data_IF_405748280175
#
_entry.id   IF_405748280175
#
_cell.length_a   1.000
_cell.length_b   1.000
_cell.length_c   1.000
_cell.angle_alpha   90.00
_cell.angle_beta   90.00
_cell.angle_gamma   90.00
#
_symmetry.space_group_name_H-M   'P 1'
#
loop_
_entity.id
_entity.type
_entity.pdbx_description
1 polymer ?
#
# COMPACT_ATOMS: atom_id res chain seq x y z
N UNK A 1 26.78 10.79 1.01
CA UNK A 1 26.21 12.24 1.33
C UNK A 1 25.33 12.14 2.97
N UNK A 2 25.34 13.18 3.52
CA UNK A 2 25.42 12.96 4.69
C UNK A 2 23.58 13.29 4.79
N UNK A 3 22.37 12.65 5.08
CA UNK A 3 21.27 13.06 4.88
C UNK A 3 20.69 13.79 5.79
N UNK A 4 20.66 15.42 5.50
CA UNK A 4 20.55 16.77 6.57
C UNK A 4 18.79 16.04 6.70
N UNK A 5 18.53 16.32 8.46
CA UNK A 5 17.43 16.43 8.94
C UNK A 5 17.51 17.53 8.94
N UNK A 6 16.05 18.44 8.48
CA UNK A 6 15.70 19.95 9.16
C UNK A 6 15.69 19.33 11.16
N UNK A 7 15.91 20.86 11.20
CA UNK A 7 16.96 21.11 12.68
C UNK A 7 15.30 20.81 13.26
N UNK A 8 13.79 21.20 12.57
CA UNK A 8 12.55 21.16 13.37
C UNK A 8 11.72 20.71 12.11
N UNK A 9 10.45 19.87 12.98
CA UNK A 9 9.23 19.35 11.87
C UNK A 9 8.19 20.26 12.27
N UNK A 10 7.11 20.76 11.91
CA UNK A 10 6.11 21.25 11.80
C UNK A 10 4.85 19.92 11.91
N UNK A 11 4.01 19.55 12.89
CA UNK A 11 3.57 18.97 12.76
C UNK A 11 1.74 19.39 13.57
N UNK A 12 1.27 19.86 12.38
CA UNK A 12 0.16 20.72 13.25
C UNK A 12 0.23 22.01 13.98
N UNK A 13 -0.28 21.35 15.26
CA UNK A 13 0.35 22.62 16.58
C UNK A 13 1.39 22.27 17.30
N UNK A 14 2.28 21.58 16.62
CA UNK A 14 3.35 20.91 17.47
C UNK A 14 4.64 21.26 16.38
N UNK A 15 5.65 22.26 17.79
CA UNK A 15 6.81 21.81 16.67
C UNK A 15 7.95 21.16 17.40
N UNK A 16 8.68 20.07 16.60
CA UNK A 16 9.29 19.15 16.99
C UNK A 16 11.05 19.15 16.96
N UNK A 17 11.70 19.39 17.59
CA UNK A 17 13.31 19.32 17.23
C UNK A 17 13.87 18.17 17.28
N UNK A 18 14.72 17.72 16.19
CA UNK A 18 15.22 16.50 16.05
C UNK A 18 15.85 15.84 17.32
N UNK A 19 16.57 16.73 17.80
CA UNK A 19 17.28 16.79 19.39
C UNK A 19 16.33 15.86 20.26
N UNK A 20 15.44 16.33 20.53
CA UNK A 20 14.30 16.08 21.19
C UNK A 20 13.89 14.29 20.90
N UNK A 21 14.23 13.90 20.02
CA UNK A 21 14.20 11.93 19.52
C UNK A 21 14.70 11.43 19.91
N UNK A 22 14.48 10.70 20.64
CA UNK A 22 15.53 9.47 21.42
C UNK A 22 15.52 8.19 19.98
N UNK A 23 16.24 8.89 19.16
CA UNK A 23 16.93 7.95 18.51
C UNK A 23 17.84 8.34 18.04
N UNK A 24 18.91 7.24 18.02
CA UNK A 24 20.20 6.99 17.30
C UNK A 24 20.10 6.36 16.39
N UNK A 25 20.42 6.59 14.71
CA UNK A 25 20.94 5.60 13.60
C UNK A 25 21.94 4.74 13.83
N UNK A 26 21.69 3.32 14.27
CA UNK A 26 22.31 2.25 14.00
C UNK A 26 23.77 2.63 13.33
N UNK A 27 25.37 3.30 13.09
CA UNK A 27 26.46 3.48 12.69
C UNK A 27 26.68 2.54 11.07
N UNK A 28 25.68 0.89 11.27
CA UNK A 28 26.00 0.00 10.16
C UNK A 28 24.72 0.64 9.20
N UNK A 29 23.66 1.40 9.57
CA UNK A 29 22.95 2.03 8.82
C UNK A 29 23.17 3.29 7.96
N UNK A 30 24.10 3.85 8.84
CA UNK A 30 25.06 5.01 8.35
C UNK A 30 25.31 4.50 7.10
N UNK A 31 26.13 3.60 7.10
CA UNK A 31 27.21 3.12 6.48
C UNK A 31 26.49 2.52 5.03
N UNK A 32 25.48 2.14 5.54
CA UNK A 32 23.95 1.61 4.49
C UNK A 32 24.00 2.64 3.17
N UNK A 33 23.92 3.87 4.09
CA UNK A 33 23.18 5.03 3.01
C UNK A 33 24.27 5.60 3.15
N UNK A 34 25.65 5.58 3.37
CA UNK A 34 26.72 6.03 2.41
C UNK A 34 27.37 5.22 1.66
N UNK A 35 26.95 3.87 1.36
CA UNK A 35 27.54 2.99 0.19
C UNK A 35 27.19 3.52 -0.70
N UNK A 36 28.03 3.98 -1.72
CA UNK A 36 27.72 3.96 -3.28
C UNK A 36 27.84 2.34 -3.86
N UNK A 37 26.17 2.31 -4.07
CA UNK A 37 25.55 1.33 -5.11
C UNK A 37 26.51 1.24 -6.41
N UNK A 38 26.56 0.45 -7.51
CA UNK A 38 26.65 0.68 -8.45
C UNK A 38 26.07 1.45 -9.13
N UNK A 39 26.27 2.40 -9.92
CA UNK A 39 25.63 3.10 -11.17
C UNK A 39 25.04 2.30 -11.83
N UNK A 40 23.47 1.86 -10.99
CA UNK A 40 22.71 1.48 -12.17
C UNK A 40 21.67 2.21 -13.01
N UNK A 41 21.93 2.09 -13.89
CA UNK A 41 20.91 3.03 -14.67
C UNK A 41 19.34 3.25 -14.46
N UNK A 42 18.45 4.47 -14.44
CA UNK A 42 17.61 4.50 -13.44
C UNK A 42 16.86 3.52 -14.59
N UNK A 43 15.83 2.91 -14.47
CA UNK A 43 14.26 2.28 -14.80
C UNK A 43 13.57 2.69 -15.91
N UNK A 44 13.43 2.62 -16.56
CA UNK A 44 12.60 3.41 -17.86
C UNK A 44 11.16 2.58 -17.75
N UNK A 45 10.37 3.99 -17.28
CA UNK A 45 8.96 3.62 -16.88
C UNK A 45 8.44 2.68 -18.50
N UNK A 46 7.84 1.45 -18.40
CA UNK A 46 7.51 0.95 -19.54
C UNK A 46 5.98 2.17 -20.31
N UNK A 47 5.53 1.62 -21.51
CA UNK A 47 4.24 2.15 -21.69
C UNK A 47 2.89 1.48 -20.93
N UNK A 48 2.00 2.50 -21.10
CA UNK A 48 0.87 1.79 -20.47
C UNK A 48 0.51 0.56 -20.35
N UNK A 49 0.10 -0.26 -20.22
CA UNK A 49 -0.48 -1.52 -19.96
C UNK A 49 -1.66 -1.21 -20.55
N UNK A 50 -2.39 -2.87 -21.53
CA UNK A 50 -3.63 -2.15 -21.88
C UNK A 50 -4.60 -3.53 -20.64
N UNK A 51 -4.00 -3.94 -19.42
CA UNK A 51 -4.96 -4.66 -18.79
C UNK A 51 -4.69 -3.94 -17.42
N UNK A 52 -5.27 -4.13 -16.61
CA UNK A 52 -5.11 -3.50 -15.20
C UNK A 52 -3.75 -4.24 -13.87
N UNK A 53 -4.39 -5.38 -14.36
CA UNK A 53 -3.42 -6.47 -13.53
C UNK A 53 -1.64 -6.31 -14.22
N UNK A 54 -1.69 -6.26 -15.96
CA UNK A 54 -0.40 -6.02 -16.42
C UNK A 54 0.59 -4.57 -16.05
N UNK A 55 -0.98 -3.63 -15.66
CA UNK A 55 0.08 -2.45 -15.53
C UNK A 55 0.48 -2.38 -13.95
N UNK A 56 -0.60 -2.71 -13.24
CA UNK A 56 0.06 -2.75 -11.95
C UNK A 56 1.46 -3.74 -11.58
N UNK A 57 1.56 -4.96 -12.40
CA UNK A 57 3.09 -5.51 -12.00
C UNK A 57 4.02 -4.91 -13.09
N UNK A 58 3.87 -4.15 -13.91
CA UNK A 58 4.87 -2.81 -14.27
C UNK A 58 5.11 -2.15 -13.79
N UNK A 59 4.06 -1.38 -12.57
CA UNK A 59 4.64 -0.34 -11.80
C UNK A 59 5.31 -0.95 -10.32
N UNK A 60 5.35 -2.50 -10.23
CA UNK A 60 6.11 -2.86 -9.18
C UNK A 60 7.53 -3.36 -10.01
N UNK A 61 7.36 -3.59 -10.95
CA UNK A 61 8.61 -4.27 -11.66
C UNK A 61 9.60 -2.41 -11.82
N UNK A 62 8.44 -1.72 -12.25
CA UNK A 62 9.70 -0.15 -12.57
C UNK A 62 10.27 -0.08 -10.91
N UNK A 63 8.93 0.07 -10.35
CA UNK A 63 10.02 0.70 -8.56
C UNK A 63 10.49 0.02 -7.84
N UNK A 64 10.40 -1.92 -7.88
CA UNK A 64 11.98 -2.48 -7.63
C UNK A 64 12.85 -1.94 -7.37
N UNK A 65 13.79 -1.51 -8.35
CA UNK A 65 14.78 -1.37 -8.75
C UNK A 65 15.04 -0.26 -8.46
N UNK A 66 13.92 0.87 -8.34
CA UNK A 66 13.83 2.35 -8.05
C UNK A 66 14.33 2.44 -6.07
N UNK A 67 13.74 1.27 -5.44
CA UNK A 67 13.87 0.98 -3.69
C UNK A 67 15.21 0.65 -3.80
N UNK A 68 16.02 0.26 -4.62
CA UNK A 68 17.74 -0.09 -4.32
C UNK A 68 18.37 1.08 -4.50
N UNK A 69 18.35 2.10 -4.76
CA UNK A 69 18.84 3.51 -5.63
C UNK A 69 19.74 3.71 -4.22
N UNK A 70 21.15 4.24 -4.02
CA UNK A 70 21.46 4.66 -3.17
C UNK A 70 20.82 6.45 -3.16
N UNK A 71 20.86 6.66 -1.63
CA UNK A 71 19.90 7.93 -1.59
C UNK A 71 20.52 9.11 -2.37
N UNK A 72 21.61 8.86 -2.94
CA UNK A 72 22.38 10.20 -3.95
C UNK A 72 22.07 10.55 -5.23
N UNK A 73 21.26 8.85 -5.46
CA UNK A 73 20.73 8.97 -6.87
C UNK A 73 19.19 8.75 -6.85
N UNK A 74 18.65 9.03 -5.84
CA UNK A 74 17.06 9.30 -6.04
C UNK A 74 16.60 10.54 -6.69
N UNK A 75 15.53 10.48 -7.21
CA UNK A 75 15.32 11.73 -7.58
C UNK A 75 13.67 11.81 -7.45
N UNK A 76 13.12 12.82 -7.86
CA UNK A 76 11.56 13.48 -7.65
C UNK A 76 10.66 12.70 -8.91
N UNK A 77 11.33 12.81 -10.16
CA UNK A 77 10.73 12.59 -11.68
C UNK A 77 10.42 11.09 -11.30
N UNK A 78 10.94 9.72 -11.13
CA UNK A 78 10.41 8.67 -10.98
C UNK A 78 9.36 8.18 -10.30
N UNK A 79 9.43 9.02 -9.22
CA UNK A 79 8.34 8.98 -7.85
C UNK A 79 6.75 9.23 -8.58
N UNK A 80 7.04 10.81 -9.12
CA UNK A 80 6.02 11.57 -9.49
C UNK A 80 5.18 11.06 -11.00
N UNK A 81 5.96 10.37 -11.78
CA UNK A 81 5.54 9.54 -12.82
C UNK A 81 4.97 8.18 -12.10
N UNK A 82 5.16 7.85 -11.48
CA UNK A 82 4.84 6.33 -11.20
C UNK A 82 3.31 6.86 -10.20
N UNK A 83 3.24 7.61 -9.83
CA UNK A 83 2.40 8.32 -8.37
C UNK A 83 1.11 8.51 -10.00
N UNK A 84 1.55 9.19 -10.91
CA UNK A 84 0.58 9.59 -12.36
C UNK A 84 -0.17 8.21 -12.20
N UNK A 85 0.76 7.39 -12.93
CA UNK A 85 0.28 6.10 -13.44
C UNK A 85 -0.58 5.33 -12.25
N UNK A 86 0.03 5.42 -11.00
CA UNK A 86 -1.34 4.21 -10.22
C UNK A 86 -2.07 5.29 -9.65
N UNK A 87 -2.22 6.51 -10.38
CA UNK A 87 -3.42 7.48 -10.25
C UNK A 87 -4.50 7.23 -11.23
N UNK A 88 -3.70 6.93 -12.74
CA UNK A 88 -4.76 6.37 -13.99
C UNK A 88 -5.42 5.35 -13.63
N UNK A 89 -4.77 4.42 -12.87
CA UNK A 89 -4.70 3.04 -13.03
C UNK A 89 -6.02 2.65 -12.02
N UNK A 90 -5.65 3.24 -10.87
CA UNK A 90 -6.81 3.65 -10.21
C UNK A 90 -8.74 4.00 -10.47
N UNK A 91 -8.15 5.49 -11.06
CA UNK A 91 -9.26 5.94 -11.58
C UNK A 91 -9.86 5.38 -12.80
N UNK A 92 -9.08 4.86 -14.41
CA UNK A 92 -9.74 4.62 -15.00
C UNK A 92 -10.24 3.04 -15.12
N UNK A 93 -9.64 2.40 -13.83
CA UNK A 93 -9.92 0.88 -14.03
C UNK A 93 -9.98 0.40 -12.31
N UNK A 94 -10.77 1.18 -11.70
CA UNK A 94 -11.21 1.23 -10.12
C UNK A 94 -11.13 -0.56 -9.83
N UNK A 95 -12.05 -1.45 -10.21
CA UNK A 95 -12.00 -2.87 -9.60
C UNK A 95 -10.63 -3.60 -10.12
N UNK A 96 -10.13 -3.41 -11.58
CA UNK A 96 -8.79 -3.88 -11.60
C UNK A 96 -7.54 -2.99 -10.75
N UNK A 97 -7.68 -2.04 -10.08
CA UNK A 97 -6.52 -1.78 -9.38
C UNK A 97 -7.00 -2.96 -7.63
N UNK A 98 -8.50 -2.72 -7.52
CA UNK A 98 -8.36 -4.10 -6.24
C UNK A 98 -8.17 -5.49 -6.55
N UNK A 99 -8.60 -5.90 -7.49
CA UNK A 99 -7.92 -7.56 -8.32
C UNK A 99 -6.87 -7.29 -8.54
N UNK A 100 -5.69 -6.36 -8.89
CA UNK A 100 -4.32 -6.00 -9.14
C UNK A 100 -3.65 -6.42 -7.23
N UNK A 101 -3.77 -5.74 -6.34
CA UNK A 101 -3.91 -5.50 -5.24
C UNK A 101 -4.02 -7.42 -4.62
N UNK A 102 -5.10 -8.10 -4.93
CA UNK A 102 -5.19 -9.78 -5.01
C UNK A 102 -4.71 -11.08 -5.53
N UNK A 103 -4.43 -10.48 -6.75
CA UNK A 103 -3.96 -11.67 -7.80
C UNK A 103 -2.68 -11.05 -8.25
N UNK A 104 -1.86 -10.25 -8.58
CA UNK A 104 -0.87 -9.96 -8.75
C UNK A 104 0.94 -10.95 -8.23
N UNK A 105 1.03 -11.63 -8.88
CA UNK A 105 2.27 -12.47 -8.33
C UNK A 105 3.10 -11.62 -7.30
N UNK A 106 3.66 -11.99 -6.35
CA UNK A 106 4.75 -11.60 -5.79
C UNK A 106 6.00 -11.82 -6.21
N UNK A 107 6.80 -10.32 -6.67
CA UNK A 107 8.45 -10.87 -6.41
C UNK A 107 9.20 -9.74 -5.40
N UNK A 108 8.82 -9.15 -5.13
CA UNK A 108 9.80 -7.96 -4.01
C UNK A 108 8.41 -7.60 -3.45
N UNK A 109 8.70 -7.64 -2.06
CA UNK A 109 7.30 -7.30 -0.92
C UNK A 109 7.52 -5.88 -0.83
N UNK A 110 8.46 -5.28 -1.00
CA UNK A 110 8.56 -3.52 -0.77
C UNK A 110 7.61 -2.54 -1.69
N UNK A 111 8.69 -3.35 -2.97
CA UNK A 111 7.92 -2.68 -4.15
C UNK A 111 6.13 -3.19 -3.82
N UNK A 112 5.66 -4.69 -3.50
CA UNK A 112 4.63 -4.89 -3.88
C UNK A 112 4.11 -4.11 -2.74
N UNK A 113 4.20 -3.63 -1.95
CA UNK A 113 3.39 -3.19 -0.57
C UNK A 113 3.25 -1.62 -0.93
N UNK A 114 4.50 -1.41 -1.70
CA UNK A 114 3.80 -0.05 -1.66
C UNK A 114 3.16 0.37 -2.65
N UNK A 115 2.98 -0.17 -4.12
CA UNK A 115 2.20 -0.26 -4.62
C UNK A 115 0.88 -0.40 -4.36
N UNK A 116 0.84 -1.61 -3.63
CA UNK A 116 -0.87 -1.97 -3.80
C UNK A 116 -1.41 -0.89 -2.30
N UNK A 117 -0.07 -0.43 -1.52
CA UNK A 117 -0.81 0.62 -0.49
C UNK A 117 -1.15 2.17 -1.33
N UNK A 118 -0.81 2.21 -2.57
CA UNK A 118 -0.92 3.41 -3.12
C UNK A 118 -1.91 3.44 -3.81
N UNK A 119 -2.52 2.29 -4.53
CA UNK A 119 -3.33 1.90 -5.25
C UNK A 119 -4.69 1.74 -4.33
N UNK A 120 -4.46 1.85 -3.24
CA UNK A 120 -5.59 1.08 -2.16
C UNK A 120 -5.81 2.77 -1.83
N UNK A 121 -4.88 3.98 -1.61
CA UNK A 121 -4.59 5.07 -1.01
C UNK A 121 -5.43 5.61 -1.64
N UNK A 122 -5.06 5.76 -3.11
CA UNK A 122 -5.67 6.84 -4.19
C UNK A 122 -7.35 6.19 -4.46
N UNK A 123 -7.31 5.02 -4.37
CA UNK A 123 -9.37 4.56 -4.44
C UNK A 123 -9.91 5.15 -3.12
N UNK A 124 -9.31 5.28 -2.07
CA UNK A 124 -9.99 5.85 -0.96
C UNK A 124 -10.42 7.27 -0.67
N UNK A 125 -9.18 7.94 -1.77
CA UNK A 125 -8.87 9.29 -1.97
C UNK A 125 -9.63 10.23 -2.89
N UNK A 126 -10.04 9.19 -4.03
CA UNK A 126 -11.25 9.07 -4.93
C UNK A 126 -12.97 9.25 -4.23
N UNK A 127 -13.05 8.22 -3.13
CA UNK A 127 -14.07 7.77 -2.59
C UNK A 127 -14.19 8.69 -1.56
N UNK A 128 -13.80 9.19 -1.07
CA UNK A 128 -13.76 10.49 0.08
C UNK A 128 -13.96 11.63 -0.74
N UNK A 129 -13.79 12.22 -2.18
CA UNK A 129 -13.75 13.41 -2.49
C UNK A 129 -12.43 14.53 -2.48
N UNK A 130 -11.54 13.85 -1.89
CA UNK A 130 -10.33 14.86 -2.01
C UNK A 130 -10.05 15.47 -2.97
N UNK A 131 -9.54 16.43 -2.93
CA UNK A 131 -8.93 17.40 -4.28
C UNK A 131 -7.76 16.43 -4.34
N UNK A 132 -7.57 16.95 -5.90
CA UNK A 132 -6.00 16.18 -6.57
C UNK A 132 -5.08 16.07 -5.64
N UNK A 133 -4.69 17.60 -5.01
CA UNK A 133 -3.56 17.75 -4.61
C UNK A 133 -3.30 17.11 -3.15
N UNK A 134 -4.01 16.63 -2.64
CA UNK A 134 -4.22 15.42 -1.65
C UNK A 134 -4.40 14.16 -1.71
N UNK A 135 -4.75 14.22 -2.80
CA UNK A 135 -5.02 12.98 -3.60
C UNK A 135 -3.40 12.30 -4.02
N UNK A 136 -2.74 13.13 -4.77
CA UNK A 136 -1.29 13.07 -5.19
C UNK A 136 -0.04 13.30 -3.88
N UNK A 137 -0.49 13.74 -2.81
CA UNK A 137 0.26 13.86 -1.79
C UNK A 137 0.12 12.19 -1.21
N UNK A 138 -1.04 12.04 -0.72
CA UNK A 138 -0.97 10.82 -0.38
C UNK A 138 -0.62 9.45 -0.93
N UNK A 139 -0.98 9.01 -2.54
CA UNK A 139 0.03 8.50 -3.14
C UNK A 139 1.53 8.45 -2.44
N UNK A 140 1.80 9.60 -3.21
CA UNK A 140 3.36 9.86 -3.13
C UNK A 140 3.87 9.28 -1.54
N UNK A 141 2.88 9.65 -0.85
CA UNK A 141 3.55 8.94 0.72
C UNK A 141 3.22 7.69 0.69
N UNK A 142 2.21 7.11 0.27
CA UNK A 142 2.34 5.40 0.05
C UNK A 142 2.94 4.59 -0.90
N UNK A 143 3.86 5.24 -2.04
CA UNK A 143 4.81 4.84 -2.40
C UNK A 143 6.43 4.93 -1.54
N UNK A 144 6.38 6.30 -0.96
CA UNK A 144 7.72 7.04 0.01
C UNK A 144 7.92 6.53 1.17
N UNK A 145 6.92 6.08 2.34
CA UNK A 145 6.23 5.77 3.84
C UNK A 145 7.82 5.08 3.92
N UNK A 146 8.12 4.04 3.30
CA UNK A 146 8.97 2.87 3.57
C UNK A 146 10.08 2.82 2.92
N UNK A 147 10.44 3.97 1.81
CA UNK A 147 12.30 3.63 1.75
C UNK A 147 13.29 3.95 2.55
N UNK A 148 13.20 4.19 3.57
CA UNK A 148 13.87 4.32 4.56
C UNK A 148 13.86 2.60 5.63
N UNK A 149 13.37 1.90 5.55
CA UNK A 149 13.23 0.60 5.70
C UNK A 149 13.67 -0.63 5.11
N UNK A 150 13.27 -0.29 3.73
CA UNK A 150 13.34 -1.21 2.37
C UNK A 150 14.66 -2.25 2.44
N UNK A 151 15.71 -2.43 3.30
CA UNK A 151 16.34 -3.30 3.27
C UNK A 151 16.15 -4.60 4.75
N UNK A 152 15.71 -3.53 6.02
CA UNK A 152 14.97 -4.13 6.82
C UNK A 152 13.84 -4.90 6.76
N UNK A 153 13.24 -4.44 5.67
CA UNK A 153 11.58 -5.12 5.21
C UNK A 153 11.89 -6.02 4.50
N UNK A 154 12.88 -6.64 3.97
CA UNK A 154 13.52 -7.48 3.03
C UNK A 154 14.12 -8.82 3.90
N UNK A 155 15.23 -8.02 4.96
CA UNK A 155 15.12 -9.04 6.03
C UNK A 155 13.68 -9.98 6.52
N UNK A 156 12.72 -8.31 7.24
CA UNK A 156 11.77 -8.88 8.18
C UNK A 156 10.89 -10.06 7.13
N UNK A 157 10.55 -9.82 5.93
CA UNK A 157 10.10 -10.84 5.20
C UNK A 157 10.24 -11.98 5.14
N UNK A 158 11.81 -12.49 5.55
CA UNK A 158 11.98 -13.75 5.66
C UNK A 158 12.57 -14.26 6.99
N UNK A 159 11.96 -13.57 8.12
CA UNK A 159 12.60 -13.73 9.63
C UNK A 159 11.23 -14.21 9.81
N UNK A 160 11.64 -15.14 10.83
CA UNK A 160 10.69 -16.02 12.03
C UNK A 160 10.90 -15.27 13.31
N UNK A 161 12.30 -14.92 13.92
CA UNK A 161 12.53 -14.52 14.41
C UNK A 161 11.58 -12.95 15.24
N UNK A 162 11.41 -12.87 16.66
CA UNK A 162 11.19 -11.30 17.03
C UNK A 162 12.10 -10.30 16.74
N UNK A 163 11.82 -9.41 16.70
CA UNK A 163 12.57 -7.75 16.35
C UNK A 163 13.46 -7.91 17.35
N UNK A 164 15.25 -7.84 16.84
CA UNK A 164 16.04 -7.06 17.37
C UNK A 164 15.90 -6.00 18.04
N UNK A 165 16.50 -5.18 19.40
CA UNK A 165 16.39 -4.32 19.37
C UNK A 165 16.85 -3.12 18.69
N UNK A 166 18.22 -3.15 18.19
CA UNK A 166 18.53 -2.79 16.64
C UNK A 166 17.03 -2.68 15.59
N UNK A 167 16.56 -3.61 14.91
CA UNK A 167 15.28 -3.73 14.32
C UNK A 167 14.44 -2.78 14.34
N UNK A 168 13.91 -2.62 15.61
CA UNK A 168 13.26 -2.00 16.70
C UNK A 168 13.53 -0.32 16.23
N UNK A 169 15.02 -0.16 16.35
CA UNK A 169 15.08 0.97 16.46
C UNK A 169 14.93 1.54 14.48
N UNK A 170 15.43 0.77 14.30
CA UNK A 170 15.26 1.31 12.31
C UNK A 170 13.97 1.44 12.15
N UNK A 171 12.69 0.55 13.04
CA UNK A 171 11.51 0.31 12.21
C UNK A 171 10.90 1.63 13.02
N UNK A 172 11.21 2.07 14.02
CA UNK A 172 10.46 3.21 14.58
C UNK A 172 11.34 4.84 14.18
N UNK A 173 12.66 4.66 13.45
CA UNK A 173 13.26 5.59 12.52
C UNK A 173 12.84 5.77 11.23
N UNK A 174 12.38 4.56 10.69
CA UNK A 174 12.51 5.03 8.91
C UNK A 174 11.49 6.25 8.67
N UNK A 175 10.23 6.26 9.45
CA UNK A 175 9.41 7.82 8.84
C UNK A 175 10.32 8.46 8.60
N UNK A 176 11.11 9.31 9.46
CA UNK A 176 12.06 9.84 9.92
C UNK A 176 13.37 10.14 8.18
N UNK A 177 13.79 8.91 8.59
CA UNK A 177 14.52 8.66 6.92
C UNK A 177 13.81 8.60 6.00
N UNK A 178 12.55 8.09 5.38
CA UNK A 178 11.67 8.30 4.63
C UNK A 178 11.98 9.60 4.13
N UNK A 179 11.44 10.50 4.66
CA UNK A 179 10.98 12.22 4.76
C UNK A 179 12.28 12.54 4.15
N UNK A 180 13.53 12.32 4.65
CA UNK A 180 14.49 12.95 4.60
C UNK A 180 15.18 12.48 3.27
N UNK A 181 14.83 11.21 2.64
CA UNK A 181 15.30 10.24 1.37
C UNK A 181 14.18 11.50 0.50
N UNK A 182 12.99 11.16 0.62
CA UNK A 182 11.91 12.40 -0.15
C UNK A 182 12.53 13.52 -0.41
N UNK A 183 13.25 14.14 0.61
CA UNK A 183 13.52 15.93 0.60
C UNK A 183 15.16 15.52 -0.07
N UNK A 184 15.64 14.72 0.06
CA UNK A 184 17.08 14.68 -0.93
C UNK A 184 16.84 14.46 -2.12
N UNK A 185 15.48 14.23 -2.61
CA UNK A 185 15.21 13.65 -4.08
C UNK A 185 14.64 14.66 -4.89
N UNK A 186 14.00 15.81 -3.82
CA UNK A 186 13.80 17.19 -4.31
C UNK A 186 12.09 16.82 -4.08
N UNK A 187 11.49 16.36 -3.75
CA UNK A 187 10.06 16.45 -3.00
C UNK A 187 9.80 17.06 -1.56
N UNK A 188 9.72 18.50 -1.55
CA UNK A 188 9.63 19.34 -0.82
C UNK A 188 8.09 20.00 -0.18
N UNK A 189 7.06 19.24 -0.59
CA UNK A 189 5.88 19.15 -0.42
C UNK A 189 5.29 18.94 1.09
N UNK A 190 5.24 19.73 1.90
CA UNK A 190 5.44 19.68 3.37
C UNK A 190 3.94 18.53 3.61
N UNK A 191 2.87 18.39 2.86
CA UNK A 191 2.09 17.54 2.76
C UNK A 191 2.15 16.46 3.01
N UNK A 192 2.90 16.23 1.99
CA UNK A 192 3.31 14.80 1.55
C UNK A 192 4.31 14.25 2.99
N UNK A 193 5.13 15.04 3.26
CA UNK A 193 6.03 14.74 4.90
C UNK A 193 5.46 14.89 5.79
N UNK A 194 4.63 14.99 5.77
CA UNK A 194 3.10 15.26 6.91
C UNK A 194 2.76 13.92 7.37
N UNK A 195 2.38 13.56 5.90
CA UNK A 195 1.88 11.97 5.95
C UNK A 195 2.80 11.00 6.19
N UNK A 196 3.80 11.25 5.20
CA UNK A 196 4.66 9.81 5.77
C UNK A 196 5.61 10.20 7.42
N UNK A 197 5.98 11.33 7.84
CA UNK A 197 6.35 11.79 9.20
C UNK A 197 5.71 10.52 10.52
N UNK A 198 4.17 10.23 10.25
CA UNK A 198 3.19 10.12 11.42
C UNK A 198 2.34 8.96 10.28
N UNK A 199 2.60 8.49 9.56
CA UNK A 199 1.77 6.83 8.85
C UNK A 199 1.97 5.88 10.21
N UNK A 200 2.92 5.75 11.31
CA UNK A 200 2.83 5.37 12.25
C UNK A 200 2.62 5.40 13.60
N UNK A 201 1.93 7.00 13.31
CA UNK A 201 1.75 7.32 14.77
C UNK A 201 0.18 6.33 15.46
N UNK A 202 -0.20 6.65 16.57
CA UNK A 202 -1.08 6.23 16.62
C UNK A 202 -2.31 7.10 17.52
N UNK A 203 -3.67 6.87 17.42
CA UNK A 203 -4.59 7.57 18.72
C UNK A 203 -4.55 7.47 20.60
N UNK A 204 -3.72 6.37 20.46
CA UNK A 204 -3.52 6.32 21.71
C UNK A 204 -2.12 6.53 22.86
N UNK A 205 -1.61 6.98 21.45
CA UNK A 205 0.07 7.57 21.64
C UNK A 205 0.49 6.87 21.99
N UNK A 206 0.72 5.70 21.47
CA UNK A 206 2.02 4.90 21.25
C UNK A 206 2.47 4.58 20.01
N UNK A 207 2.02 5.46 18.96
CA UNK A 207 2.74 5.23 18.13
C UNK A 207 4.37 5.88 18.05
N UNK A 208 5.04 6.00 17.11
CA UNK A 208 5.67 6.51 16.78
C UNK A 208 6.26 7.14 15.23
N UNK A 209 6.97 8.26 15.25
CA UNK A 209 8.16 8.55 16.06
C UNK A 209 7.71 9.52 17.13
N UNK A 210 6.91 10.46 17.10
CA UNK A 210 6.70 11.70 17.88
C UNK A 210 5.38 11.53 19.29
N UNK A 211 4.88 9.94 19.28
CA UNK A 211 3.88 9.75 20.19
C UNK A 211 2.62 10.35 20.05
N UNK A 212 2.21 11.08 18.98
CA UNK A 212 1.32 12.18 18.71
C UNK A 212 0.25 11.15 19.30
N UNK A 213 -1.28 11.97 19.93
CA UNK A 213 -2.31 11.33 20.11
C UNK A 213 -3.64 12.38 19.23
N UNK A 214 -4.65 11.51 19.49
CA UNK A 214 -5.51 12.03 18.58
C UNK A 214 -6.02 12.91 17.65
N UNK A 215 -6.18 14.07 18.08
CA UNK A 215 -6.21 15.29 17.25
C UNK A 215 -5.15 15.98 16.98
N UNK A 216 -3.67 15.50 17.87
CA UNK A 216 -2.40 16.01 16.94
C UNK A 216 -2.21 15.25 15.45
N UNK A 217 -2.81 13.85 15.78
CA UNK A 217 -2.41 12.79 13.94
C UNK A 217 -3.12 13.64 12.96
N UNK A 218 -2.62 13.90 11.80
CA UNK A 218 -3.46 14.26 10.63
C UNK A 218 -4.51 13.24 10.26
N UNK A 219 -5.71 13.54 9.82
CA UNK A 219 -6.67 12.24 9.52
C UNK A 219 -6.34 11.56 7.95
N UNK A 220 -5.47 12.34 7.01
CA UNK A 220 -5.03 10.94 6.33
C UNK A 220 -3.77 10.20 6.55
N UNK A 221 -2.82 10.87 7.46
CA UNK A 221 -1.92 10.07 7.91
C UNK A 221 -2.66 8.75 8.79
N UNK A 222 -3.49 9.01 9.43
CA UNK A 222 -4.00 8.25 10.18
C UNK A 222 -4.97 6.99 8.99
N UNK A 223 -5.46 7.41 8.08
CA UNK A 223 -5.97 6.63 6.84
C UNK A 223 -4.74 5.88 6.50
N UNK A 224 -3.54 6.67 6.20
CA UNK A 224 -2.42 6.05 5.41
C UNK A 224 -2.13 4.71 6.25
N UNK A 225 -1.77 5.00 8.05
CA UNK A 225 -1.65 3.72 8.85
C UNK A 225 -2.47 2.43 8.49
N UNK A 226 -3.58 2.86 8.32
CA UNK A 226 -5.15 1.73 8.25
C UNK A 226 -4.77 0.98 7.14
N UNK A 227 -4.64 1.74 5.86
CA UNK A 227 -4.37 1.18 4.69
C UNK A 227 -2.90 0.27 4.81
N UNK A 228 -1.47 0.39 5.40
CA UNK A 228 -0.37 0.08 5.64
C UNK A 228 -1.14 -1.47 5.95
N UNK A 229 -1.55 -1.50 7.26
CA UNK A 229 -1.65 -2.86 7.73
C UNK A 229 -2.57 -3.66 7.20
N UNK A 230 -4.14 -3.07 6.19
CA UNK A 230 -4.83 -4.06 5.75
C UNK A 230 -3.81 -4.57 4.09
N UNK A 231 -2.99 -3.45 3.78
CA UNK A 231 -2.08 -4.46 2.83
C UNK A 231 -1.19 -5.43 3.30
N UNK A 232 -0.71 -5.01 4.62
CA UNK A 232 0.42 -5.36 5.24
C UNK A 232 -0.51 -7.30 5.46
N UNK A 233 -1.64 -7.36 6.08
CA UNK A 233 -2.54 -8.05 5.97
C UNK A 233 -2.36 -9.55 4.95
N UNK A 234 -2.72 -8.68 3.47
CA UNK A 234 -3.18 -9.13 2.26
C UNK A 234 -2.18 -9.99 1.89
N UNK A 235 -1.02 -9.48 2.23
CA UNK A 235 0.43 -9.71 1.56
C UNK A 235 1.00 -11.29 2.72
N UNK A 236 0.98 -12.20 1.69
CA UNK A 236 2.20 -12.95 2.11
C UNK A 236 3.16 -12.89 2.98
N UNK A 237 4.28 -13.16 4.32
CA UNK A 237 5.20 -13.49 5.10
C UNK A 237 5.49 -14.64 4.92
N UNK A 238 6.79 -15.12 4.90
CA UNK A 238 7.50 -16.87 5.54
C UNK A 238 6.71 -17.29 6.35
N UNK A 239 6.12 -16.84 7.55
CA UNK A 239 5.93 -16.90 8.56
C UNK A 239 3.84 -17.11 8.57
N UNK A 240 3.30 -16.56 7.65
CA UNK A 240 2.11 -16.32 7.55
C UNK A 240 1.13 -16.21 6.08
N UNK A 241 0.29 -17.34 6.00
CA UNK A 241 -0.24 -17.46 4.47
C UNK A 241 -0.93 -15.84 4.70
N UNK A 242 -1.39 -15.34 3.57
CA UNK A 242 -1.57 -13.78 3.13
C UNK A 242 -3.66 -14.53 3.76
N UNK A 243 -4.16 -13.29 4.35
CA UNK A 243 -5.55 -13.35 5.18
C UNK A 243 -6.72 -13.27 3.55
N UNK A 244 -7.43 -14.08 3.77
CA UNK A 244 -8.88 -13.79 2.58
C UNK A 244 -9.15 -12.12 3.07
N UNK A 245 -9.08 -11.14 2.18
CA UNK A 245 -9.93 -10.66 2.39
C UNK A 245 -10.32 -9.79 3.04
N UNK A 246 -11.75 -10.55 2.97
CA UNK A 246 -12.87 -10.69 3.93
C UNK A 246 -12.39 -10.35 5.82
N UNK A 247 -11.46 -11.35 6.17
CA UNK A 247 -10.66 -11.56 7.39
C UNK A 247 -9.68 -10.57 7.53
N UNK A 248 -9.18 -10.10 6.58
CA UNK A 248 -8.38 -8.50 7.02
C UNK A 248 -8.69 -7.76 7.24
N UNK A 249 -9.69 -7.30 6.25
CA UNK A 249 -10.94 -6.38 6.96
C UNK A 249 -11.64 -6.30 8.23
N UNK A 250 -11.75 -7.29 9.05
CA UNK A 250 -12.32 -7.79 10.16
C UNK A 250 -11.54 -7.83 11.11
N UNK A 251 -10.40 -7.83 10.92
CA UNK A 251 -9.43 -7.63 11.84
C UNK A 251 -9.05 -6.26 12.07
N UNK A 252 -9.30 -5.57 11.43
CA UNK A 252 -9.10 -3.52 11.07
C UNK A 252 -9.80 -3.61 11.97
N UNK A 253 -11.10 -3.72 11.65
CA UNK A 253 -12.37 -3.24 12.14
C UNK A 253 -12.58 -3.77 13.56
N UNK A 254 -12.35 -4.75 14.08
CA UNK A 254 -11.80 -5.28 15.45
C UNK A 254 -11.02 -5.05 16.31
N UNK A 255 -10.02 -4.70 15.83
CA UNK A 255 -9.31 -4.08 17.24
C UNK A 255 -9.01 -2.76 17.87
N UNK A 256 -9.40 -3.18 18.96
CA UNK A 256 -9.55 -2.68 20.13
C UNK A 256 -9.06 -1.66 20.42
N UNK A 257 -7.89 -1.60 20.47
CA UNK A 257 -6.66 -0.61 20.69
C UNK A 257 -6.42 0.07 19.31
N UNK A 258 -7.07 0.42 18.51
CA UNK A 258 -6.84 1.61 17.31
C UNK A 258 -8.23 1.74 16.51
N UNK A 259 -9.23 2.09 17.03
CA UNK A 259 -10.33 2.51 16.29
C UNK A 259 -9.99 3.13 14.97
N UNK A 260 -10.47 2.60 14.01
CA UNK A 260 -10.69 3.68 12.52
C UNK A 260 -11.88 4.22 12.59
N UNK A 261 -11.35 5.28 12.40
CA UNK A 261 -12.14 6.40 12.06
C UNK A 261 -13.77 6.12 11.33
N UNK A 262 -14.78 5.90 11.95
CA UNK A 262 -15.90 5.52 11.27
C UNK A 262 -16.15 6.15 9.79
N UNK A 263 -15.74 7.23 9.17
CA UNK A 263 -16.19 7.54 8.05
C UNK A 263 -14.98 6.57 7.10
N UNK A 264 -13.69 6.51 7.75
CA UNK A 264 -13.09 5.71 6.95
C UNK A 264 -12.83 4.14 6.89
N UNK A 265 -13.66 3.55 7.85
CA UNK A 265 -13.95 2.62 7.83
C UNK A 265 -15.57 1.90 6.74
N UNK A 266 -16.21 3.51 6.98
CA UNK A 266 -17.48 2.97 5.85
C UNK A 266 -16.92 3.28 4.27
N UNK A 267 -16.21 4.20 3.95
CA UNK A 267 -15.69 4.15 2.94
C UNK A 267 -14.92 2.95 2.97
N UNK A 268 -13.58 2.42 3.03
CA UNK A 268 -13.28 1.11 3.20
C UNK A 268 -14.05 -0.11 2.51
N UNK A 269 -15.03 -0.23 3.11
CA UNK A 269 -16.14 -0.80 3.00
C UNK A 269 -16.74 -1.08 1.58
N UNK A 270 -16.68 0.36 1.45
CA UNK A 270 -17.17 0.49 -0.06
C UNK A 270 -16.40 0.53 -0.92
N UNK A 271 -15.48 0.82 -0.74
CA UNK A 271 -14.34 0.51 -2.12
C UNK A 271 -13.80 -0.76 -2.14
N UNK A 272 -13.57 -1.60 -0.78
CA UNK A 272 -13.36 -2.67 -1.11
C UNK A 272 -14.00 -4.33 -1.40
N UNK A 273 -15.50 -3.36 -1.11
CA UNK A 273 -16.31 -4.74 -1.16
C UNK A 273 -15.73 -5.64 0.14
N UNK A 274 -17.07 -6.44 0.29
CA UNK A 274 -17.31 -7.61 1.41
C UNK A 274 -16.55 -8.78 0.64
N UNK A 275 -16.63 -8.93 -0.71
CA UNK A 275 -16.19 -9.38 -1.67
C UNK A 275 -15.56 -8.78 -2.79
N UNK A 276 -13.88 -8.70 -2.45
CA UNK A 276 -13.22 -7.57 -3.24
C UNK A 276 -13.31 -7.76 -4.48
N UNK A 277 -12.89 -7.07 -5.80
CA UNK A 277 -12.53 -7.35 -7.34
C UNK A 277 -11.45 -8.43 -6.81
N UNK A 278 -11.19 -9.52 -7.57
CA UNK A 278 -10.35 -10.50 -7.59
C UNK A 278 -10.38 -11.42 -6.76
N UNK A 279 -11.03 -11.66 -5.44
CA UNK A 279 -11.33 -12.41 -4.61
C UNK A 279 -12.10 -13.69 -5.59
N UNK A 280 -11.94 -14.88 -4.88
CA UNK A 280 -12.67 -16.16 -5.32
C UNK A 280 -13.82 -16.52 -4.70
N UNK A 281 -14.71 -17.00 -5.18
CA UNK A 281 -16.15 -17.14 -4.22
C UNK A 281 -16.89 -18.31 -4.41
N UNK A 282 -17.43 -18.89 -3.40
CA UNK A 282 -18.07 -20.27 -4.07
C UNK A 282 -19.69 -19.87 -3.86
N UNK A 283 -20.49 -20.35 -5.22
CA UNK A 283 -21.56 -19.70 -5.12
C UNK A 283 -22.64 -21.38 -4.22
N UNK A 284 -23.69 -20.61 -4.21
CA UNK A 284 -24.99 -21.97 -3.80
C UNK A 284 -24.87 -23.13 -4.65
N UNK A 285 -24.67 -23.18 -5.99
CA UNK A 285 -25.13 -23.90 -7.07
C UNK A 285 -23.16 -24.69 -7.08
N UNK A 286 -22.54 -24.68 -6.09
CA UNK A 286 -21.33 -25.35 -6.03
C UNK A 286 -20.18 -24.61 -6.77
N UNK A 287 -20.49 -23.57 -7.80
CA UNK A 287 -19.13 -23.51 -8.69
C UNK A 287 -18.39 -22.05 -7.85
N UNK A 288 -17.29 -22.25 -7.87
CA UNK A 288 -16.44 -21.38 -8.11
C UNK A 288 -16.06 -20.00 -8.88
N UNK A 289 -16.65 -18.76 -8.29
CA UNK A 289 -16.52 -17.59 -9.48
C UNK A 289 -15.49 -16.52 -8.84
N UNK A 290 -15.17 -16.06 -9.93
CA UNK A 290 -14.21 -14.64 -9.64
C UNK A 290 -14.91 -13.24 -9.55
N UNK A 291 -14.93 -12.67 -8.83
CA UNK A 291 -15.46 -11.28 -8.27
C UNK A 291 -14.61 -10.37 -8.99
N UNK A 292 -15.91 -9.87 -10.04
CA UNK A 292 -14.89 -9.00 -11.47
C UNK A 292 -15.41 -7.37 -10.86
N UNK A 293 -16.95 -7.01 -10.33
CA UNK A 293 -16.39 -5.66 -10.36
C UNK A 293 -17.53 -5.44 -8.84
N UNK A 294 -17.73 -4.73 -8.33
CA UNK A 294 -18.79 -4.56 -7.23
C UNK A 294 -19.94 -3.60 -7.67
N UNK A 295 -20.99 -3.90 -7.03
CA UNK A 295 -22.43 -3.59 -7.21
C UNK A 295 -22.54 -1.94 -6.36
N UNK A 296 -23.66 -1.27 -6.10
CA UNK A 296 -24.38 -1.07 -5.16
C UNK A 296 -24.36 -2.11 -4.06
N UNK A 297 -24.44 -2.99 -4.06
CA UNK A 297 -25.05 -3.87 -2.61
C UNK A 297 -23.53 -4.57 -2.56
N UNK A 298 -22.95 -4.23 -1.47
CA UNK A 298 -21.72 -4.55 -1.28
C UNK A 298 -21.55 -5.74 -1.10
N UNK A 299 -22.51 -6.61 -1.00
CA UNK A 299 -22.73 -8.40 -0.58
C UNK A 299 -23.00 -8.93 -2.23
N UNK A 300 -22.99 -8.03 -2.86
CA UNK A 300 -23.22 -8.64 -4.36
C UNK A 300 -22.74 -7.92 -5.44
N UNK A 301 -21.59 -8.72 -6.02
CA UNK A 301 -20.81 -8.18 -6.66
C UNK A 301 -21.16 -8.65 -7.94
N UNK A 302 -20.90 -7.99 -8.71
CA UNK A 302 -20.75 -8.90 -10.19
C UNK A 302 -19.30 -10.07 -10.39
N UNK A 303 -19.65 -11.25 -11.09
CA UNK A 303 -18.79 -12.45 -10.80
C UNK A 303 -18.56 -13.05 -12.70
N UNK A 304 -17.88 -13.71 -12.99
CA UNK A 304 -18.05 -14.42 -13.46
C UNK A 304 -17.05 -16.06 -13.39
N UNK A 305 -17.26 -16.94 -13.82
CA UNK A 305 -17.11 -18.09 -13.68
C UNK A 305 -16.04 -18.72 -15.05
N UNK A 306 -14.68 -18.67 -14.45
CA UNK A 306 -13.35 -18.52 -15.11
C UNK A 306 -13.59 -19.87 -16.39
N UNK A 307 -14.14 -20.83 -15.67
CA UNK A 307 -14.14 -22.18 -16.13
C UNK A 307 -15.13 -22.04 -17.51
N UNK A 308 -16.13 -21.49 -17.53
CA UNK A 308 -17.54 -20.74 -18.72
C UNK A 308 -16.89 -19.77 -19.61
N UNK A 309 -16.03 -19.36 -18.96
CA UNK A 309 -15.99 -17.39 -19.72
C UNK A 309 -16.05 -16.10 -19.00
N UNK A 310 -15.90 -14.75 -20.01
CA UNK A 310 -15.01 -13.95 -18.91
C UNK A 310 -16.40 -12.90 -18.58
N UNK A 311 -17.85 -13.61 -19.06
CA UNK A 311 -18.83 -13.05 -19.55
C UNK A 311 -19.19 -12.64 -17.72
N UNK A 312 -19.12 -11.28 -16.79
CA UNK A 312 -19.59 -11.09 -15.78
C UNK A 312 -21.47 -11.45 -15.72
N UNK A 313 -21.73 -11.73 -14.19
CA UNK A 313 -23.00 -12.44 -13.92
C UNK A 313 -23.54 -11.57 -13.04
N UNK A 314 -24.40 -10.51 -12.44
CA UNK A 314 -24.90 -10.13 -11.71
C UNK A 314 -25.58 -10.79 -10.27
N UNK A 315 -24.73 -10.92 -9.32
CA UNK A 315 -25.33 -12.13 -8.23
C UNK A 315 -26.72 -11.40 -7.44
N UNK A 316 -27.18 -9.96 -8.06
CA UNK A 316 -28.20 -9.53 -7.59
C UNK A 316 -29.55 -9.40 -8.08
N UNK A 317 -29.13 -9.97 -9.45
CA UNK A 317 -30.33 -10.57 -10.46
C UNK A 317 -30.58 -11.85 -10.35
N UNK A 318 -29.78 -12.78 -10.70
CA UNK A 318 -29.79 -13.96 -10.85
C UNK A 318 -29.91 -14.86 -9.94
N UNK A 319 -30.37 -14.55 -8.71
CA UNK A 319 -30.19 -15.55 -7.49
C UNK A 319 -29.12 -16.27 -7.23
N UNK A 320 -28.22 -16.16 -8.03
CA UNK A 320 -27.18 -16.77 -7.09
C UNK A 320 -26.13 -16.09 -6.28
N UNK A 321 -26.66 -16.65 -5.03
CA UNK A 321 -26.01 -16.17 -3.70
C UNK A 321 -24.52 -16.56 -3.81
N UNK A 322 -24.07 -16.03 -3.66
CA UNK A 322 -22.52 -16.38 -2.57
C UNK A 322 -22.44 -16.81 -1.19
N UNK A 323 -21.85 -18.15 -1.00
CA UNK A 323 -22.01 -19.25 0.05
C UNK A 323 -20.72 -18.59 0.81
N UNK A 324 -19.29 -18.79 0.41
CA UNK A 324 -18.41 -18.43 1.12
C UNK A 324 -17.11 -17.78 0.35
N UNK A 325 -16.49 -17.60 1.09
CA UNK A 325 -14.79 -16.61 0.13
C UNK A 325 -14.18 -18.06 0.27
N UNK A 326 -13.57 -18.21 -1.02
CA UNK A 326 -12.50 -18.94 -1.24
C UNK A 326 -10.80 -18.61 -1.40
N UNK A 327 -10.61 -19.01 -0.40
CA UNK A 327 -8.70 -18.56 -0.26
C UNK A 327 -8.23 -19.60 -1.56
N UNK A 328 -8.19 -18.36 -2.70
CA UNK A 328 -7.18 -19.18 -4.03
C UNK A 328 -6.38 -18.26 -4.53
N UNK A 329 -5.27 -18.71 -4.26
CA UNK A 329 -4.35 -18.07 -5.36
C UNK A 329 -3.67 -18.46 -6.67
N UNK A 330 -3.92 -17.61 -7.72
CA UNK A 330 -3.75 -18.19 -9.15
C UNK A 330 -2.62 -19.33 -9.15
N UNK A 331 -2.59 -19.97 -9.92
CA UNK A 331 -1.20 -20.22 -10.52
C UNK A 331 -0.74 -19.01 -11.66
N UNK A 332 0.60 -19.42 -11.92
CA UNK A 332 1.15 -18.38 -13.67
C UNK A 332 0.27 -18.62 -14.83
N UNK A 333 0.02 -19.72 -14.65
CA UNK A 333 -1.33 -20.48 -16.30
C UNK A 333 -2.37 -19.41 -15.15
N UNK A 334 -3.20 -19.90 -14.57
CA UNK A 334 -4.36 -19.29 -14.41
C UNK A 334 -4.29 -17.81 -14.30
N UNK A 335 -3.15 -16.79 -13.59
CA UNK A 335 -3.08 -15.99 -14.10
C UNK A 335 -3.41 -14.94 -15.04
N UNK A 336 -2.55 -15.44 -16.32
CA UNK A 336 -2.85 -14.66 -17.48
C UNK A 336 -4.15 -15.08 -18.07
N UNK A 337 -5.29 -16.08 -17.56
CA UNK A 337 -6.44 -15.81 -17.98
C UNK A 337 -7.76 -15.09 -17.19
N UNK A 338 -6.69 -14.96 -15.86
CA UNK A 338 -7.36 -13.63 -15.59
C UNK A 338 -7.00 -12.25 -15.92
N UNK A 339 -5.93 -11.81 -16.96
CA UNK A 339 -5.76 -10.76 -17.31
C UNK A 339 -6.96 -10.05 -18.37
N UNK A 340 -7.76 -10.59 -18.84
CA UNK A 340 -8.81 -9.92 -19.98
C UNK A 340 -10.05 -9.25 -18.93
N UNK A 341 -10.13 -9.50 -17.66
CA UNK A 341 -11.24 -9.39 -16.84
C UNK A 341 -11.36 -7.69 -16.51
N UNK A 342 -10.29 -7.49 -16.75
CA UNK A 342 -9.68 -5.48 -16.49
C UNK A 342 -8.86 -5.18 -17.43
N UNK A 343 -9.69 -4.86 -18.75
CA UNK A 343 -9.01 -4.10 -19.68
C UNK A 343 -9.05 -2.16 -18.79
N UNK A 344 -7.65 -1.56 -19.55
CA UNK A 344 -7.24 -0.65 -19.05
C UNK A 344 -7.29 0.28 -19.83
#
# INVERSE_FOLDING_TARGET
MKLELPDFIFIRNRVVQYGDLDFRLDPRFQESLAATAPQSPLPVIPPVAPHALVEAISLVQYFAPYTQLAPGQLSAEPLQLLAGRVIDLATRCPDGAIAAILLCPWQDYVAHHAINTALLACRMAIALGLPEPEQTALVLAALGMNLGAVALQNELASQNAPLSTGQRQLINAHPLISSALLRAAGLEDERLHTLVLTHHERRDGRGYPFHLREDEIDPLAHLLHVLDIVIAKLMPRSYRSRLPARQALAQVYAAPKEPLDPQYAAQLVKVFGIYPSGSFVKLEDGQTALVVSQTDAADKPMVAVPAIGPTPVDTSTTGRLIQESVASQPSARHFATLVPFWPF
#
